data_IF_536762323237
#
_entry.id   IF_536762323237
#
_cell.length_a   1.000
_cell.length_b   1.000
_cell.length_c   1.000
_cell.angle_alpha   90.00
_cell.angle_beta   90.00
_cell.angle_gamma   90.00
#
_symmetry.space_group_name_H-M   'P 1'
#
loop_
_entity.id
_entity.type
_entity.pdbx_description
1 polymer ?
#
# COMPACT_ATOMS: atom_id res chain seq x y z
N UNK A 1 -21.97 15.14 -9.20
CA UNK A 1 -21.91 13.88 -9.53
C UNK A 1 -20.99 13.12 -8.23
N UNK A 2 -21.32 11.91 -7.15
CA UNK A 2 -20.26 11.97 -6.53
C UNK A 2 -18.88 10.96 -7.09
N UNK A 3 -17.96 11.53 -6.89
CA UNK A 3 -16.50 10.91 -7.36
C UNK A 3 -16.96 9.31 -6.63
N UNK A 4 -16.81 8.48 -7.17
CA UNK A 4 -16.84 6.88 -6.94
C UNK A 4 -15.61 6.97 -6.10
N UNK A 5 -14.94 5.77 -4.68
CA UNK A 5 -14.09 5.51 -4.02
C UNK A 5 -12.80 5.20 -5.04
N UNK A 6 -11.73 5.80 -4.69
CA UNK A 6 -10.69 4.90 -5.39
C UNK A 6 -10.53 3.85 -5.31
N UNK A 7 -10.02 2.71 -5.56
CA UNK A 7 -9.47 1.35 -5.21
C UNK A 7 -7.77 1.74 -4.95
N UNK A 8 -7.43 1.52 -3.41
CA UNK A 8 -6.07 1.23 -2.82
C UNK A 8 -5.20 -0.02 -3.61
N UNK A 9 -4.22 0.12 -3.98
CA UNK A 9 -3.80 -0.99 -4.12
C UNK A 9 -2.62 -1.36 -2.94
N UNK A 10 -2.28 -1.89 -2.53
CA UNK A 10 -1.59 -2.43 -1.76
C UNK A 10 -0.03 -3.43 -2.16
N UNK A 11 0.66 -2.81 -2.31
CA UNK A 11 2.14 -3.53 -1.93
C UNK A 11 2.53 -4.80 -0.98
N UNK A 12 3.36 -5.66 -0.87
CA UNK A 12 4.00 -6.04 -0.39
C UNK A 12 4.49 -5.92 1.07
N UNK A 13 4.97 -5.22 0.68
CA UNK A 13 5.68 -4.14 2.04
C UNK A 13 4.96 -3.20 3.40
N UNK A 14 3.40 -3.34 2.51
CA UNK A 14 2.65 -2.43 3.45
C UNK A 14 2.33 -3.46 4.12
N UNK A 15 1.69 -4.87 3.25
CA UNK A 15 1.39 -5.89 3.84
C UNK A 15 1.65 -6.58 4.98
N UNK A 16 3.31 -6.74 4.53
CA UNK A 16 4.25 -7.31 5.34
C UNK A 16 4.38 -6.53 6.94
N UNK A 17 4.64 -5.22 6.83
CA UNK A 17 4.42 -4.34 7.85
C UNK A 17 3.42 -4.30 8.89
N UNK A 18 2.07 -4.31 8.28
CA UNK A 18 0.70 -4.56 9.10
C UNK A 18 0.68 -5.94 9.72
N UNK A 19 1.07 -6.73 9.01
CA UNK A 19 0.95 -8.14 9.47
C UNK A 19 2.24 -8.60 10.67
N UNK A 20 3.32 -7.91 10.52
CA UNK A 20 4.68 -7.90 11.53
C UNK A 20 4.03 -7.22 12.84
N UNK A 21 3.38 -5.91 12.21
CA UNK A 21 2.53 -5.51 13.31
C UNK A 21 1.16 -5.53 14.30
N UNK A 22 0.71 -6.83 13.92
CA UNK A 22 -0.59 -7.50 14.04
C UNK A 22 -1.63 -6.34 14.06
N UNK A 23 -1.93 -5.27 13.08
CA UNK A 23 -2.13 -4.33 12.18
C UNK A 23 -3.17 -4.84 11.50
N UNK A 24 -2.93 -5.81 10.52
CA UNK A 24 -3.41 -5.98 9.42
C UNK A 24 -5.02 -5.93 9.08
N UNK A 25 -5.72 -5.97 10.12
CA UNK A 25 -7.49 -6.30 10.34
C UNK A 25 -8.08 -4.28 10.39
N UNK A 26 -6.99 -3.52 10.40
CA UNK A 26 -7.22 -2.04 10.60
C UNK A 26 -7.50 -1.20 9.41
N UNK A 27 -6.31 -1.70 8.11
CA UNK A 27 -6.21 -1.46 7.27
C UNK A 27 -7.45 -0.96 6.39
N UNK A 28 -8.58 -1.91 6.09
CA UNK A 28 -10.04 -1.61 5.74
C UNK A 28 -9.97 -0.29 6.39
N UNK A 29 -10.95 -0.14 7.70
CA UNK A 29 -11.19 1.00 8.47
C UNK A 29 -10.30 2.45 8.35
N UNK A 30 -8.66 2.10 8.01
CA UNK A 30 -7.99 3.68 8.08
C UNK A 30 -8.47 3.76 6.74
N UNK A 31 -8.32 3.17 5.99
CA UNK A 31 -8.47 3.36 4.35
C UNK A 31 -10.00 3.31 3.76
N UNK A 32 -11.14 3.38 4.62
CA UNK A 32 -12.68 3.74 4.49
C UNK A 32 -13.08 5.12 3.94
N UNK A 33 -13.09 5.33 2.62
CA UNK A 33 -14.16 4.89 2.16
C UNK A 33 -13.87 4.29 0.73
N UNK A 34 -12.60 4.14 0.91
CA UNK A 34 -11.67 3.14 -0.31
C UNK A 34 -11.49 1.75 -0.30
N UNK A 35 -11.61 1.15 -1.01
CA UNK A 35 -12.21 -0.50 -1.18
C UNK A 35 -10.26 -0.96 -1.63
N UNK A 36 -9.71 -1.82 -0.80
CA UNK A 36 -8.67 -2.49 -1.12
C UNK A 36 -8.27 -3.51 -2.23
N UNK A 37 -7.09 -3.53 -3.02
CA UNK A 37 -6.83 -4.85 -3.72
C UNK A 37 -6.19 -5.13 -3.06
N UNK A 38 -5.25 -6.63 -3.48
CA UNK A 38 -4.06 -7.25 -3.61
C UNK A 38 -3.95 -7.60 -5.00
N UNK A 39 -3.16 -7.23 -5.32
CA UNK A 39 -2.97 -7.79 -7.16
C UNK A 39 -2.56 -9.32 -6.69
N UNK A 40 -2.74 -10.32 -7.77
CA UNK A 40 -2.33 -11.94 -7.55
C UNK A 40 -0.63 -11.80 -7.17
N UNK A 41 0.23 -10.48 -8.11
CA UNK A 41 1.47 -10.75 -8.44
C UNK A 41 1.71 -10.60 -6.63
N UNK A 42 1.71 -9.45 -6.12
CA UNK A 42 1.64 -8.89 -4.71
C UNK A 42 1.28 -10.29 -3.69
N UNK A 43 -0.16 -11.01 -3.93
CA UNK A 43 -0.03 -12.43 -3.21
C UNK A 43 0.85 -12.79 -3.10
N UNK A 44 1.41 -13.50 -4.02
CA UNK A 44 2.31 -14.68 -4.57
C UNK A 44 3.31 -14.35 -3.90
N UNK A 45 3.72 -12.71 -3.65
CA UNK A 45 4.95 -12.43 -3.02
C UNK A 45 5.17 -12.35 -1.57
N UNK A 46 3.95 -12.16 -1.12
CA UNK A 46 3.22 -12.34 0.15
C UNK A 46 3.74 -13.73 0.92
N UNK A 47 2.48 -14.54 -0.09
CA UNK A 47 2.62 -16.30 0.40
C UNK A 47 3.62 -16.96 -0.10
N UNK A 48 4.74 -15.99 -0.63
CA UNK A 48 6.36 -17.21 -0.12
C UNK A 48 6.63 -17.87 1.26
N UNK A 49 5.98 -17.07 2.45
CA UNK A 49 5.80 -16.83 3.71
C UNK A 49 4.25 -17.96 4.51
N UNK A 50 4.27 -18.80 4.95
CA UNK A 50 3.38 -19.39 4.90
C UNK A 50 2.78 -18.83 6.30
N UNK A 51 3.18 -18.47 6.88
CA UNK A 51 2.42 -17.73 8.18
C UNK A 51 1.73 -16.24 7.63
N UNK A 52 2.39 -15.64 6.80
CA UNK A 52 1.98 -14.46 6.16
C UNK A 52 0.35 -14.57 5.51
N UNK A 53 0.84 -16.26 4.33
CA UNK A 53 -0.31 -16.68 3.60
C UNK A 53 -1.56 -16.79 4.53
N UNK A 54 -1.17 -17.49 5.41
CA UNK A 54 -2.16 -17.74 6.54
C UNK A 54 -3.34 -16.72 6.75
N UNK A 55 -2.54 -15.49 7.33
CA UNK A 55 -2.97 -14.20 7.94
C UNK A 55 -3.66 -13.35 6.96
N UNK A 56 -3.23 -13.38 5.50
CA UNK A 56 -3.55 -13.18 4.33
C UNK A 56 -5.42 -13.69 3.62
N UNK A 57 -4.87 -14.84 3.85
CA UNK A 57 -6.31 -15.63 3.72
C UNK A 57 -7.20 -15.55 4.62
N UNK A 58 -6.84 -15.36 5.49
CA UNK A 58 -7.95 -14.84 6.70
C UNK A 58 -8.46 -13.76 6.71
N UNK A 59 -7.72 -12.39 6.14
CA UNK A 59 -8.07 -11.25 6.32
C UNK A 59 -9.26 -11.25 4.82
N UNK A 60 -8.69 -12.15 3.90
CA UNK A 60 -9.38 -11.92 2.50
C UNK A 60 -10.80 -12.65 2.55
N UNK A 61 -10.99 -13.63 3.72
CA UNK A 61 -12.41 -14.04 3.88
C UNK A 61 -12.99 -13.51 5.04
N UNK A 62 -12.45 -12.39 5.70
CA UNK A 62 -13.23 -12.39 7.12
C UNK A 62 -13.76 -10.97 6.37
N UNK A 63 -12.92 -9.81 5.71
CA UNK A 63 -13.53 -8.52 5.42
C UNK A 63 -13.44 -8.45 4.22
N UNK A 64 -14.75 -7.76 3.51
CA UNK A 64 -15.32 -7.96 2.22
C UNK A 64 -14.63 -6.66 1.09
N UNK A 65 -14.02 -5.28 2.15
CA UNK A 65 -13.70 -4.13 1.72
C UNK A 65 -12.08 -4.78 0.83
N UNK A 66 -11.81 -5.97 1.14
CA UNK A 66 -10.42 -6.29 1.22
C UNK A 66 -10.78 -7.17 -0.06
N UNK A 67 -10.28 -7.53 -1.36
CA UNK A 67 -9.96 -8.50 -2.41
C UNK A 67 -8.68 -8.74 -3.01
N UNK A 68 -8.65 -9.97 -3.85
CA UNK A 68 -7.40 -10.36 -4.62
C UNK A 68 -7.93 -9.83 -6.06
N UNK A 69 -7.32 -8.96 -6.77
CA UNK A 69 -7.50 -8.55 -7.99
C UNK A 69 -6.71 -9.03 -8.87
N UNK A 70 -7.18 -9.99 -10.01
CA UNK A 70 -6.30 -10.71 -11.42
C UNK A 70 -5.28 -9.43 -11.96
N UNK A 71 -4.09 -9.58 -12.30
CA UNK A 71 -3.55 -8.75 -13.19
C UNK A 71 -4.40 -8.87 -14.33
N UNK A 72 -4.25 -7.65 -14.88
CA UNK A 72 -5.60 -7.60 -16.18
C UNK A 72 -4.23 -8.13 -17.42
N UNK A 73 -3.75 -9.23 -17.51
CA UNK A 73 -2.98 -9.68 -18.72
C UNK A 73 -3.26 -9.39 -20.04
N UNK A 74 -5.41 -9.40 -20.36
CA UNK A 74 -5.41 -9.10 -21.27
C UNK A 74 -5.50 -7.77 -21.93
N UNK A 75 -5.23 -6.58 -20.98
CA UNK A 75 -4.88 -6.00 -21.41
C UNK A 75 -3.46 -4.78 -21.73
N UNK A 76 -3.62 -4.78 -23.16
CA UNK A 76 -2.28 -4.30 -23.38
C UNK A 76 -2.22 -3.36 -23.44
N UNK A 77 -2.51 -2.21 -22.65
CA UNK A 77 -1.58 -1.19 -22.39
C UNK A 77 -0.71 -0.99 -20.64
N UNK A 78 -1.54 -1.89 -20.33
CA UNK A 78 -1.18 -2.26 -19.02
C UNK A 78 -0.36 -3.24 -19.02
N UNK A 79 -0.55 -4.53 -19.96
CA UNK A 79 0.98 -5.37 -19.64
C UNK A 79 2.00 -4.33 -20.80
N UNK A 80 1.79 -3.54 -22.10
CA UNK A 80 2.99 -2.95 -22.22
C UNK A 80 3.79 -2.27 -21.07
N UNK A 81 3.39 -1.33 -20.48
CA UNK A 81 3.49 -0.63 -19.35
C UNK A 81 4.51 -1.41 -18.65
N UNK A 82 3.60 -2.77 -17.55
CA UNK A 82 4.60 -3.41 -17.23
C UNK A 82 5.87 -3.60 -17.57
N UNK A 83 5.90 -4.11 -18.94
CA UNK A 83 7.44 -4.87 -19.21
C UNK A 83 8.26 -3.08 -19.82
N UNK A 84 7.34 -2.14 -19.67
CA UNK A 84 8.46 -0.83 -19.82
C UNK A 84 9.37 -0.31 -18.37
N UNK A 85 8.29 -0.68 -17.75
CA UNK A 85 8.85 -0.41 -16.75
C UNK A 85 10.19 -1.45 -15.70
N UNK A 86 10.09 -2.57 -15.98
CA UNK A 86 10.46 -3.92 -16.19
C UNK A 86 11.95 -3.51 -16.88
N UNK A 87 11.93 -2.93 -18.03
CA UNK A 87 13.58 -2.58 -19.02
C UNK A 87 13.55 -1.09 -18.05
N UNK A 88 13.58 -0.36 -17.66
CA UNK A 88 13.55 1.29 -17.13
C UNK A 88 14.62 0.50 -15.85
N UNK A 89 13.57 0.14 -14.96
CA UNK A 89 14.21 -0.34 -13.59
C UNK A 89 13.90 -1.99 -13.53
N UNK A 90 15.06 -2.53 -13.43
CA UNK A 90 15.28 -4.31 -13.35
C UNK A 90 14.69 -4.65 -11.91
N UNK A 91 15.12 -3.54 -11.16
CA UNK A 91 15.33 -3.99 -9.41
C UNK A 91 14.22 -3.70 -8.74
N UNK A 92 12.73 -2.90 -9.53
CA UNK A 92 11.42 -3.24 -9.01
C UNK A 92 10.83 -4.74 -9.07
N UNK A 93 10.36 -4.86 -7.66
CA UNK A 93 9.47 -6.36 -7.76
C UNK A 93 8.18 -6.52 -8.64
N UNK A 94 8.13 -7.31 -9.22
CA UNK A 94 6.82 -7.76 -9.77
C UNK A 94 5.78 -7.21 -9.16
N UNK A 95 5.84 -7.65 -8.35
CA UNK A 95 4.34 -6.92 -7.74
C UNK A 95 4.19 -5.15 -7.63
N UNK A 96 5.14 -5.03 -7.02
CA UNK A 96 5.12 -3.36 -7.05
C UNK A 96 5.07 -3.05 -8.63
N UNK A 97 5.61 -3.10 -9.65
CA UNK A 97 5.72 -3.13 -11.02
C UNK A 97 3.94 -3.67 -11.57
N UNK A 98 3.04 -4.49 -10.90
CA UNK A 98 1.88 -4.48 -11.74
C UNK A 98 1.49 -3.40 -10.40
N UNK A 99 1.61 -2.64 -9.45
CA UNK A 99 0.57 -1.55 -8.72
C UNK A 99 0.54 -0.23 -9.91
N UNK A 100 2.11 -0.20 -10.09
CA UNK A 100 2.23 0.83 -10.63
C UNK A 100 1.62 0.81 -12.40
N UNK A 101 1.73 -0.20 -12.77
CA UNK A 101 0.98 -0.03 -14.18
C UNK A 101 -0.46 -0.47 -14.47
N UNK A 102 -1.26 -1.09 -13.26
CA UNK A 102 -2.17 -0.87 -13.02
C UNK A 102 -2.96 0.93 -12.75
N UNK A 103 -2.17 0.86 -11.69
CA UNK A 103 -2.66 2.26 -11.23
C UNK A 103 -2.55 3.41 -12.33
N UNK A 104 -1.94 3.63 -12.88
CA UNK A 104 -1.68 4.63 -14.21
C UNK A 104 -3.24 4.28 -14.87
N UNK A 105 -3.25 3.16 -15.57
CA UNK A 105 -4.37 3.14 -16.20
C UNK A 105 -5.85 3.33 -16.05
N UNK A 106 -5.77 2.51 -14.56
CA UNK A 106 -7.21 2.80 -13.42
C UNK A 106 -7.35 3.47 -12.75
N UNK A 107 -6.04 4.37 -12.99
CA UNK A 107 -6.70 5.78 -11.61
C UNK A 107 -6.64 5.28 -10.17
N UNK A 108 -5.85 4.28 -9.84
CA UNK A 108 -6.13 3.66 -8.31
C UNK A 108 -4.49 4.38 -7.37
N UNK A 109 -4.95 4.30 -6.79
CA UNK A 109 -3.91 4.72 -5.51
C UNK A 109 -3.05 3.39 -5.28
N UNK A 110 -1.82 3.85 -4.86
CA UNK A 110 -0.62 2.79 -4.38
C UNK A 110 -0.35 3.10 -3.43
N UNK A 111 -0.77 2.09 -2.34
CA UNK A 111 0.11 1.84 -0.86
C UNK A 111 1.49 1.17 -0.62
N UNK A 112 2.39 2.06 -0.70
CA UNK A 112 3.78 1.00 -0.97
C UNK A 112 4.57 2.21 -0.36
N UNK A 113 5.74 1.00 0.46
CA UNK A 113 6.82 1.51 0.99
C UNK A 113 7.67 2.20 0.86
N UNK A 114 8.55 1.79 -0.83
CA UNK A 114 9.63 2.01 -1.39
C UNK A 114 9.37 2.93 -1.80
N UNK A 115 9.43 4.00 -1.17
CA UNK A 115 9.29 5.79 -2.13
C UNK A 115 10.06 6.10 -3.19
N UNK A 116 11.04 5.45 -2.74
CA UNK A 116 12.44 5.50 -3.79
C UNK A 116 12.29 5.03 -4.99
N UNK A 117 11.43 4.25 -5.05
CA UNK A 117 11.54 3.29 -6.30
C UNK A 117 10.02 3.95 -7.25
N UNK A 118 9.13 4.35 -6.64
CA UNK A 118 7.83 4.55 -7.08
C UNK A 118 7.58 6.30 -7.31
N UNK A 119 7.99 7.11 -5.97
CA UNK A 119 7.89 8.05 -6.39
C UNK A 119 7.66 8.96 -7.44
N UNK A 120 9.17 9.01 -8.26
CA UNK A 120 9.32 9.32 -9.01
C UNK A 120 7.93 9.06 -10.37
N UNK A 121 7.76 8.18 -10.42
CA UNK A 121 7.25 7.29 -11.52
C UNK A 121 5.68 7.66 -11.15
N UNK A 122 5.17 7.92 -9.99
CA UNK A 122 3.68 7.95 -9.47
C UNK A 122 3.72 9.66 -9.93
N UNK A 123 4.34 10.57 -9.56
CA UNK A 123 4.53 11.82 -10.25
C UNK A 123 4.41 12.22 -11.42
N UNK A 124 5.37 11.44 -12.09
CA UNK A 124 5.38 11.58 -13.68
C UNK A 124 4.57 11.24 -14.09
N UNK A 125 3.43 10.35 -13.86
CA UNK A 125 1.61 9.87 -13.93
C UNK A 125 0.60 10.57 -13.54
N UNK A 126 0.63 11.16 -12.30
CA UNK A 126 -0.31 11.82 -11.33
C UNK A 126 -0.93 10.43 -11.15
N UNK A 127 -0.29 9.48 -10.09
CA UNK A 127 -0.46 8.27 -9.73
C UNK A 127 -0.13 8.81 -8.04
N UNK A 128 -1.44 8.62 -7.18
CA UNK A 128 -1.60 9.47 -5.47
C UNK A 128 -1.12 8.03 -5.08
N UNK A 129 -0.18 7.99 -4.19
CA UNK A 129 0.43 7.18 -3.08
C UNK A 129 0.41 7.65 -1.58
N UNK A 130 1.43 6.68 -1.25
CA UNK A 130 0.55 6.27 0.60
C UNK A 130 2.13 5.23 0.74
N UNK A 131 2.66 5.64 1.69
CA UNK A 131 3.17 5.21 2.86
C UNK A 131 3.07 4.41 3.95
N UNK A 132 3.36 4.17 4.65
CA UNK A 132 3.39 3.28 5.58
C UNK A 132 3.33 4.39 7.08
N UNK A 133 3.64 5.32 6.91
CA UNK A 133 3.81 6.43 7.91
C UNK A 133 2.22 7.62 7.57
N UNK A 134 2.29 7.76 6.32
CA UNK A 134 0.81 8.22 6.08
C UNK A 134 -0.41 7.62 6.13
N UNK A 135 -0.55 5.93 5.92
CA UNK A 135 -1.43 5.35 6.78
C UNK A 135 -1.06 5.66 8.32
N UNK A 136 -0.17 5.66 9.21
CA UNK A 136 -0.53 5.58 10.47
C UNK A 136 -0.87 7.21 11.09
N UNK A 137 -0.56 7.93 10.04
CA UNK A 137 -0.90 9.60 10.56
C UNK A 137 -2.66 9.49 10.06
N UNK A 138 -3.31 8.87 9.26
CA UNK A 138 -4.88 8.59 8.53
C UNK A 138 -5.70 7.85 9.98
N UNK A 139 -4.67 6.81 10.08
CA UNK A 139 -5.14 6.05 11.57
C UNK A 139 -5.18 6.81 12.86
N UNK A 140 -4.27 7.96 13.16
CA UNK A 140 -4.49 8.97 14.08
C UNK A 140 -5.67 9.54 13.57
N UNK A 141 -5.31 10.41 12.85
CA UNK A 141 -6.37 11.49 12.53
C UNK A 141 -7.73 10.89 12.90
N UNK A 142 -8.08 9.94 12.21
CA UNK A 142 -9.46 9.08 12.19
C UNK A 142 -9.60 8.67 13.38
N UNK A 143 -8.64 8.66 14.87
CA UNK A 143 -8.87 8.05 16.03
C UNK A 143 -8.78 6.68 16.46
N UNK A 144 -8.60 6.03 15.25
CA UNK A 144 -8.27 4.11 14.86
C UNK A 144 -6.62 3.69 15.85
N UNK A 145 -6.09 4.59 15.79
CA UNK A 145 -5.12 4.52 16.43
C UNK A 145 -4.58 5.59 17.45
N UNK A 146 -4.12 5.33 19.06
CA UNK A 146 -3.59 6.63 19.41
C UNK A 146 -2.45 6.50 19.08
N UNK A 147 -1.12 7.93 19.83
CA UNK A 147 0.16 7.76 19.20
C UNK A 147 0.68 6.56 19.71
N UNK A 148 0.79 6.00 20.96
CA UNK A 148 1.36 5.18 21.97
C UNK A 148 1.19 3.32 20.60
N UNK A 149 0.50 3.82 20.17
CA UNK A 149 -0.14 2.49 19.24
C UNK A 149 0.93 3.23 17.80
N UNK A 150 0.77 3.74 17.44
CA UNK A 150 1.30 4.70 16.09
C UNK A 150 3.17 4.28 16.10
N UNK A 151 3.39 5.21 17.32
CA UNK A 151 5.32 4.44 18.23
C UNK A 151 5.51 3.21 18.46
N UNK A 152 4.70 2.49 18.54
CA UNK A 152 5.01 1.15 18.85
C UNK A 152 4.86 0.39 17.47
N UNK A 153 4.13 0.52 16.46
CA UNK A 153 4.32 0.37 15.25
C UNK A 153 5.18 0.82 14.49
N UNK A 154 5.64 1.89 14.59
CA UNK A 154 6.92 2.39 13.78
C UNK A 154 8.58 2.18 14.31
N UNK A 155 8.54 1.59 15.78
CA UNK A 155 9.38 0.62 16.11
C UNK A 155 9.62 -0.61 15.60
N UNK A 156 7.99 -1.25 15.80
CA UNK A 156 8.47 -2.63 15.63
C UNK A 156 8.97 -3.01 13.80
N UNK A 157 8.31 -2.23 13.25
CA UNK A 157 8.19 -2.00 11.40
C UNK A 157 10.00 -1.83 11.56
N UNK A 158 10.43 -0.80 11.75
CA UNK A 158 11.93 -0.93 11.48
C UNK A 158 12.71 -1.70 12.44
N UNK A 159 12.59 -2.75 13.40
CA UNK A 159 13.56 -3.64 14.04
C UNK A 159 12.97 -4.67 13.31
N UNK A 160 12.03 -4.95 12.72
CA UNK A 160 11.50 -6.44 12.42
C UNK A 160 11.48 -6.53 11.07
N UNK A 161 11.28 -5.43 10.07
CA UNK A 161 10.85 -5.37 8.80
C UNK A 161 11.96 -4.69 8.04
N UNK A 162 12.89 -4.31 8.78
CA UNK A 162 13.88 -3.17 8.76
C UNK A 162 13.19 -2.05 7.58
N UNK A 163 11.96 -1.69 7.85
CA UNK A 163 11.69 -0.40 7.45
C UNK A 163 12.25 0.68 7.06
N UNK A 164 12.41 1.09 6.29
CA UNK A 164 13.49 2.74 6.17
C UNK A 164 12.64 3.73 5.71
N UNK A 165 11.77 4.16 6.76
CA UNK A 165 11.19 5.50 7.44
C UNK A 165 12.23 6.55 7.53
N UNK A 166 12.13 7.66 7.60
CA UNK A 166 13.14 9.07 7.25
C UNK A 166 13.60 8.72 9.35
N UNK A 167 15.31 9.01 9.09
CA UNK A 167 15.21 8.78 10.45
C UNK A 167 15.00 9.45 11.41
N UNK A 168 14.61 10.80 10.97
CA UNK A 168 14.25 11.97 12.32
C UNK A 168 12.37 11.49 12.69
N UNK A 169 12.00 10.50 11.87
CA UNK A 169 10.67 9.87 12.47
C UNK A 169 10.95 8.90 13.69
N UNK A 170 11.16 9.23 14.53
CA UNK A 170 11.21 8.27 15.99
C UNK A 170 10.22 8.28 16.21
N UNK A 171 9.00 9.04 16.15
CA UNK A 171 7.57 8.64 16.46
C UNK A 171 6.80 9.76 15.59
N UNK A 172 5.58 9.23 15.82
CA UNK A 172 4.50 9.33 14.82
C UNK A 172 4.10 11.19 14.63
N UNK A 173 4.89 11.95 15.93
CA UNK A 173 4.02 13.55 15.89
C UNK A 173 5.60 14.24 15.38
N UNK A 174 6.86 13.53 14.95
CA UNK A 174 7.47 13.81 14.15
C UNK A 174 7.52 13.85 12.43
N UNK A 175 6.70 13.20 12.29
CA UNK A 175 5.92 12.76 10.78
C UNK A 175 5.24 13.96 10.27
N UNK A 176 5.82 14.53 9.18
CA UNK A 176 4.58 15.95 8.51
C UNK A 176 4.31 15.13 7.75
N UNK A 177 2.78 15.26 7.52
CA UNK A 177 2.03 14.45 6.96
C UNK A 177 2.02 15.01 5.34
N UNK A 178 1.93 14.62 4.20
CA UNK A 178 2.31 15.16 2.76
C UNK A 178 0.26 15.31 2.65
N UNK A 179 0.19 16.08 1.72
CA UNK A 179 -0.84 16.46 1.25
C UNK A 179 -1.68 15.09 0.83
N UNK A 180 -2.64 14.60 1.32
CA UNK A 180 -3.83 13.55 0.96
C UNK A 180 -4.70 14.09 1.09
N UNK A 181 -5.17 15.00 0.31
CA UNK A 181 -6.65 15.47 -0.10
C UNK A 181 -7.47 14.55 -0.83
N UNK A 182 -6.46 13.83 -2.04
CA UNK A 182 -7.07 12.82 -2.52
C UNK A 182 -7.76 11.61 -2.43
N UNK A 183 -8.03 11.36 -1.19
CA UNK A 183 -8.60 10.17 -0.11
C UNK A 183 -9.97 10.94 0.39
N UNK A 184 -9.60 12.52 -0.04
CA UNK A 184 -11.13 13.45 0.85
C UNK A 184 -12.38 13.82 -0.12
N UNK A 185 -12.13 13.60 -1.44
CA UNK A 185 -12.58 13.77 -2.59
C UNK A 185 -13.47 12.91 -3.36
N UNK A 186 -14.47 12.25 -1.97
CA UNK A 186 -15.55 11.73 -2.08
C UNK A 186 -16.83 12.08 -1.47
#
# INVERSE_FOLDING_TARGET
MSKSAKIVLLDADIISHFITCKEILFLHKILNPHPIAILDNVYKEVARISSRKIILDNLLKSIREVSIMEFPASNIEIKKEFALIKKNNPLIGDGERACMAVAKYNRNIIASSNFRDIAQYCQANNIPFLGTLDILAIALQKGIFDSARCNAFISTARIVNKAKFPSYVKVISNYKVPDLSFLTGV
#
